data_IF_695373138972
#
_entry.id   IF_695373138972
#
_cell.length_a   1.000
_cell.length_b   1.000
_cell.length_c   1.000
_cell.angle_alpha   90.00
_cell.angle_beta   90.00
_cell.angle_gamma   90.00
#
_symmetry.space_group_name_H-M   'P 1'
#
loop_
_entity.id
_entity.type
_entity.pdbx_description
1 polymer ?
#
# COMPACT_ATOMS: atom_id res chain seq x y z
N UNK A 1 18.35 -14.65 40.21
CA UNK A 1 17.65 -15.01 38.54
C UNK A 1 16.83 -13.86 38.70
N UNK A 2 17.23 -13.04 37.98
CA UNK A 2 16.05 -11.66 37.46
C UNK A 2 14.91 -12.51 36.81
N UNK A 3 13.78 -12.24 37.62
CA UNK A 3 12.13 -12.46 37.35
C UNK A 3 11.63 -10.72 36.45
N UNK A 4 12.20 -10.53 35.97
CA UNK A 4 11.90 -8.98 35.05
C UNK A 4 10.57 -9.15 33.82
N UNK A 5 9.16 -9.40 34.66
CA UNK A 5 8.21 -9.34 34.19
C UNK A 5 7.78 -7.77 34.28
N UNK A 6 8.24 -6.70 33.04
CA UNK A 6 7.13 -6.15 32.81
C UNK A 6 6.32 -5.97 31.97
N UNK A 7 5.52 -6.06 32.55
CA UNK A 7 3.53 -5.86 32.53
C UNK A 7 3.56 -4.75 32.00
N UNK A 8 3.73 -4.40 30.66
CA UNK A 8 3.30 -3.38 30.32
C UNK A 8 1.95 -3.22 30.39
N UNK A 9 1.53 -2.53 31.74
CA UNK A 9 -0.30 -2.47 31.55
C UNK A 9 -0.15 -0.83 30.62
N UNK A 10 -0.23 -1.12 29.40
CA UNK A 10 -0.42 0.30 28.84
C UNK A 10 -2.02 0.98 29.34
N UNK A 11 -2.08 1.87 29.53
CA UNK A 11 -3.43 2.48 29.97
C UNK A 11 -4.52 2.41 29.08
N UNK A 12 -5.55 1.72 29.80
CA UNK A 12 -7.33 1.84 29.13
C UNK A 12 -6.84 0.76 28.32
N UNK A 13 -6.32 -0.87 28.07
CA UNK A 13 -6.35 -1.58 27.24
C UNK A 13 -6.59 -2.94 28.33
N UNK A 14 -7.57 -3.67 28.18
CA UNK A 14 -7.88 -4.69 28.79
C UNK A 14 -6.69 -6.12 28.65
N UNK A 15 -6.44 -7.00 29.64
CA UNK A 15 -5.72 -7.82 29.47
C UNK A 15 -5.90 -8.70 28.38
N UNK A 16 -7.34 -9.31 28.11
CA UNK A 16 -7.69 -9.65 26.87
C UNK A 16 -7.70 -8.89 25.70
N UNK A 17 -7.26 -8.03 25.62
CA UNK A 17 -7.09 -6.78 24.41
C UNK A 17 -5.83 -6.99 24.24
N UNK A 18 -4.78 -6.70 25.27
CA UNK A 18 -3.41 -7.19 25.22
C UNK A 18 -3.24 -8.33 24.67
N UNK A 19 -3.81 -9.90 24.96
CA UNK A 19 -3.55 -10.87 24.35
C UNK A 19 -4.28 -10.84 22.78
N UNK A 20 -5.16 -10.28 22.28
CA UNK A 20 -5.53 -9.96 21.09
C UNK A 20 -4.75 -9.74 20.28
N UNK A 21 -3.89 -8.33 20.31
CA UNK A 21 -2.83 -7.28 19.83
C UNK A 21 -1.12 -8.40 19.77
N UNK A 22 -1.24 -9.17 20.81
CA UNK A 22 -0.08 -10.30 20.74
C UNK A 22 -0.41 -11.36 19.62
N UNK A 23 -1.31 -11.75 19.72
CA UNK A 23 -1.67 -12.80 18.78
C UNK A 23 -1.68 -12.74 17.52
N UNK A 24 -2.13 -10.93 17.06
CA UNK A 24 -2.16 -10.59 15.96
C UNK A 24 -0.63 -10.34 15.38
N UNK A 25 0.05 -9.68 16.37
CA UNK A 25 1.71 -8.89 16.17
C UNK A 25 2.72 -10.64 15.54
N UNK A 26 1.99 -11.58 16.39
CA UNK A 26 2.60 -13.02 16.64
C UNK A 26 2.37 -13.41 14.65
N UNK A 27 1.10 -13.44 14.44
CA UNK A 27 0.92 -13.77 13.46
C UNK A 27 1.22 -13.69 12.42
N UNK A 28 1.64 -12.56 11.85
CA UNK A 28 2.79 -11.64 11.35
C UNK A 28 1.81 -11.18 10.42
N UNK A 29 2.09 -9.81 9.62
CA UNK A 29 1.69 -9.08 8.61
C UNK A 29 1.66 -9.95 6.89
N UNK A 30 0.77 -10.60 6.40
CA UNK A 30 1.22 -11.71 5.59
C UNK A 30 0.89 -10.87 4.51
N UNK A 31 2.35 -10.31 4.13
CA UNK A 31 2.14 -9.21 2.90
C UNK A 31 2.28 -10.53 1.08
N UNK A 32 1.81 -11.50 1.24
CA UNK A 32 1.19 -12.48 0.53
C UNK A 32 -0.36 -12.44 0.20
N UNK A 33 -0.71 -11.70 0.33
CA UNK A 33 -2.03 -10.86 -0.20
C UNK A 33 -1.61 -10.00 -1.43
N UNK A 34 -0.45 -11.28 -2.26
CA UNK A 34 -0.71 -11.05 -3.63
C UNK A 34 -2.13 -10.94 -4.33
N UNK A 35 -3.17 -10.80 -3.88
CA UNK A 35 -4.40 -10.19 -4.23
C UNK A 35 -3.72 -8.39 -4.96
N UNK A 36 -3.67 -9.23 -6.82
CA UNK A 36 -4.69 -7.86 -6.98
C UNK A 36 -6.12 -7.49 -7.07
N UNK A 37 -6.20 -7.19 -6.00
CA UNK A 37 -7.87 -6.80 -5.61
C UNK A 37 -7.26 -5.78 -5.59
N UNK A 38 -8.43 -4.63 -5.76
CA UNK A 38 -8.51 -3.69 -5.56
C UNK A 38 -8.78 -2.75 -4.37
N UNK A 39 -7.29 -2.74 -3.74
CA UNK A 39 -7.16 -2.21 -2.64
C UNK A 39 -7.62 -0.74 -1.77
N UNK A 40 -7.82 -0.24 -0.92
CA UNK A 40 -8.18 0.98 -0.39
C UNK A 40 -7.28 1.96 -1.05
N UNK A 41 -7.17 2.76 -2.09
CA UNK A 41 -5.99 3.28 -2.26
C UNK A 41 -6.04 3.31 -3.91
N UNK A 42 -6.31 1.83 -4.84
CA UNK A 42 -7.01 2.05 -6.51
C UNK A 42 -7.62 2.94 -6.65
N UNK A 43 -6.84 4.11 -7.22
CA UNK A 43 -7.36 5.41 -8.10
C UNK A 43 -7.96 4.63 -9.56
N UNK A 44 -8.74 4.53 -9.71
CA UNK A 44 -9.25 4.56 -11.17
C UNK A 44 -8.90 6.07 -11.75
N UNK A 45 -8.34 6.35 -13.35
CA UNK A 45 -8.26 7.43 -13.74
C UNK A 45 -9.19 7.34 -14.99
N UNK A 46 -10.20 8.01 -15.02
CA UNK A 46 -10.79 8.07 -16.14
C UNK A 46 -9.99 9.36 -17.02
N UNK A 47 -9.44 8.83 -18.03
CA UNK A 47 -8.56 9.65 -19.30
C UNK A 47 -9.61 9.77 -20.07
N UNK A 48 -9.61 10.89 -20.57
CA UNK A 48 -10.38 11.13 -22.36
C UNK A 48 -9.51 10.30 -23.41
N UNK A 49 -10.33 9.79 -24.52
CA UNK A 49 -9.75 8.86 -25.46
C UNK A 49 -7.84 9.59 -26.23
N UNK A 50 -8.75 10.93 -26.38
CA UNK A 50 -6.93 11.35 -26.67
C UNK A 50 -5.77 11.21 -25.42
N UNK A 51 -5.97 11.06 -24.23
CA UNK A 51 -5.00 10.86 -23.13
C UNK A 51 -4.88 9.26 -23.48
N UNK A 52 -6.17 8.38 -23.53
CA UNK A 52 -5.64 7.08 -23.68
C UNK A 52 -4.58 6.68 -24.64
N UNK A 53 -5.18 7.29 -25.45
CA UNK A 53 -4.30 7.17 -26.89
C UNK A 53 -2.79 7.37 -27.34
N UNK A 54 -2.45 8.63 -25.80
CA UNK A 54 -1.56 8.80 -25.64
C UNK A 54 -0.40 7.96 -24.85
N UNK A 55 -1.31 7.57 -23.49
CA UNK A 55 -0.59 6.97 -22.76
C UNK A 55 0.37 5.62 -23.66
N UNK A 56 -1.08 4.82 -24.27
CA UNK A 56 -0.62 3.46 -25.01
C UNK A 56 0.21 4.05 -26.04
N UNK A 57 0.61 4.72 -26.92
CA UNK A 57 1.53 5.36 -27.84
C UNK A 57 2.72 5.42 -27.09
N UNK A 58 2.84 5.87 -25.98
CA UNK A 58 4.06 6.14 -25.18
C UNK A 58 4.42 4.68 -24.55
N UNK A 59 3.64 3.55 -23.98
CA UNK A 59 3.67 2.34 -23.72
C UNK A 59 4.62 1.62 -24.31
N UNK A 60 4.26 2.03 -25.63
CA UNK A 60 4.09 0.82 -26.70
C UNK A 60 5.84 0.88 -27.03
N UNK A 61 6.15 2.31 -27.10
CA UNK A 61 7.81 3.34 -27.42
C UNK A 61 8.64 3.11 -26.37
N UNK A 62 7.98 3.13 -25.11
CA UNK A 62 8.96 2.49 -24.07
C UNK A 62 9.30 1.77 -23.39
N UNK A 63 8.88 0.31 -24.14
CA UNK A 63 8.20 -0.68 -23.77
C UNK A 63 8.08 -1.10 -22.47
N UNK A 64 6.94 -0.73 -22.01
CA UNK A 64 6.53 -0.10 -20.34
C UNK A 64 5.18 -0.81 -20.48
N UNK A 65 4.66 -0.65 -19.28
CA UNK A 65 2.61 -0.69 -19.03
C UNK A 65 2.44 0.81 -18.84
N UNK A 66 1.37 0.72 -19.34
CA UNK A 66 0.44 2.00 -18.98
C UNK A 66 0.68 2.53 -17.63
N UNK A 67 0.56 1.95 -16.74
CA UNK A 67 0.40 2.16 -15.81
C UNK A 67 1.86 2.59 -14.68
N UNK A 68 2.83 2.26 -15.92
CA UNK A 68 4.56 3.08 -15.38
C UNK A 68 4.09 4.09 -16.15
N UNK A 69 3.44 4.38 -17.59
CA UNK A 69 3.74 5.96 -18.03
C UNK A 69 3.30 6.80 -17.10
N UNK A 70 1.97 6.57 -16.44
CA UNK A 70 1.06 7.40 -15.73
C UNK A 70 1.62 7.60 -14.33
N UNK A 71 2.18 6.76 -13.87
CA UNK A 71 2.71 6.96 -12.34
C UNK A 71 3.99 7.90 -12.78
N UNK A 72 4.98 7.58 -13.67
CA UNK A 72 6.02 8.55 -13.64
C UNK A 72 5.56 9.73 -13.95
N UNK A 73 4.18 10.19 -14.97
CA UNK A 73 3.95 11.38 -15.34
C UNK A 73 3.47 12.34 -14.15
N UNK A 74 3.03 11.23 -13.26
CA UNK A 74 2.13 11.97 -11.87
C UNK A 74 3.27 11.93 -11.25
N UNK A 75 4.86 11.45 -11.06
CA UNK A 75 5.87 11.76 -10.23
C UNK A 75 6.38 13.32 -10.33
N UNK A 76 6.47 13.39 -11.98
CA UNK A 76 7.51 14.45 -12.56
C UNK A 76 5.97 15.74 -11.99
N UNK A 77 5.11 15.37 -12.16
CA UNK A 77 3.82 16.55 -11.99
C UNK A 77 3.97 17.07 -10.50
N UNK A 78 4.40 16.16 -9.68
CA UNK A 78 4.31 16.38 -8.00
C UNK A 78 5.95 16.91 -7.90
N UNK A 79 6.88 15.82 -8.64
CA UNK A 79 7.95 17.02 -8.34
C UNK A 79 8.33 18.23 -8.62
N UNK A 80 7.76 19.11 -9.57
CA UNK A 80 7.60 20.61 -10.08
C UNK A 80 5.99 21.02 -9.49
N UNK A 81 5.33 20.75 -8.38
CA UNK A 81 4.22 21.37 -7.69
C UNK A 81 4.66 21.68 -6.41
#
# INVERSE_FOLDING_TARGET
MSDDRTVDNVPGVSSERLVELVAEAERGYNFDEDRTEWGPGALLLDLDEDQRAAVLARAFRDRTDPASVVRAALAEYLATA
#
